data_IF_094036833952
#
_entry.id   IF_094036833952
#
_cell.length_a   1.000
_cell.length_b   1.000
_cell.length_c   1.000
_cell.angle_alpha   90.00
_cell.angle_beta   90.00
_cell.angle_gamma   90.00
#
_symmetry.space_group_name_H-M   'P 1'
#
loop_
_entity.id
_entity.type
_entity.pdbx_description
1 polymer ?
#
# COMPACT_ATOMS: atom_id res chain seq x y z
N UNK A 1 11.95 -8.86 -3.87
CA UNK A 1 11.41 -7.27 -4.28
C UNK A 1 9.86 -6.95 -3.86
N UNK A 2 9.00 -8.23 -3.15
CA UNK A 2 7.95 -8.14 -2.84
C UNK A 2 7.87 -7.16 -1.44
N UNK A 3 8.56 -8.49 -0.63
CA UNK A 3 8.66 -8.72 0.60
C UNK A 3 9.22 -7.80 1.53
N UNK A 4 9.99 -6.90 0.98
CA UNK A 4 10.95 -5.68 1.44
C UNK A 4 9.65 -4.64 1.99
N UNK A 5 8.96 -4.06 0.99
CA UNK A 5 7.45 -3.41 1.32
C UNK A 5 6.46 -4.37 2.12
N UNK A 6 6.39 -5.28 1.88
CA UNK A 6 5.71 -6.02 3.20
C UNK A 6 5.93 -5.43 4.75
N UNK A 7 7.51 -5.84 4.50
CA UNK A 7 7.99 -5.43 6.39
C UNK A 7 8.38 -4.25 6.33
N UNK A 8 8.38 -3.01 6.01
CA UNK A 8 8.47 -1.66 5.89
C UNK A 8 6.84 -1.64 6.25
N UNK A 9 6.31 -1.97 5.74
CA UNK A 9 4.57 -1.35 5.52
C UNK A 9 4.14 -2.11 7.00
N UNK A 10 4.25 -3.12 7.35
CA UNK A 10 3.85 -3.76 8.78
C UNK A 10 4.38 -3.24 9.65
N UNK A 11 5.72 -3.09 9.66
CA UNK A 11 6.15 -2.18 11.03
C UNK A 11 5.62 -0.95 10.72
N UNK A 12 5.66 -0.22 10.29
CA UNK A 12 4.79 1.57 10.27
C UNK A 12 3.52 0.94 11.12
N UNK A 13 2.61 -0.01 10.07
CA UNK A 13 1.56 0.42 10.46
C UNK A 13 0.84 -0.52 11.75
N UNK A 14 1.90 -0.93 12.10
CA UNK A 14 1.65 -1.73 13.46
C UNK A 14 1.88 -0.56 14.67
N UNK A 15 2.88 0.07 14.06
CA UNK A 15 3.84 1.16 15.26
C UNK A 15 2.68 2.56 14.93
N UNK A 16 1.84 2.63 13.90
CA UNK A 16 0.94 3.49 14.07
C UNK A 16 -0.31 3.24 14.72
N UNK A 17 -0.63 2.11 14.25
CA UNK A 17 -1.66 1.20 15.63
C UNK A 17 -1.85 1.22 16.55
N UNK A 18 -0.63 1.70 17.30
CA UNK A 18 -0.21 1.13 18.56
C UNK A 18 0.18 2.71 19.25
N UNK A 19 0.21 3.72 18.36
CA UNK A 19 1.10 4.86 19.03
C UNK A 19 -0.42 6.24 18.43
N UNK A 20 -1.58 5.54 17.93
CA UNK A 20 -2.72 5.80 18.00
C UNK A 20 -3.59 5.84 19.18
N UNK A 21 -3.61 4.95 19.94
CA UNK A 21 -4.05 4.68 21.16
C UNK A 21 -5.85 4.28 21.49
N UNK A 22 -6.39 4.33 19.41
CA UNK A 22 -7.65 4.36 19.21
C UNK A 22 -8.21 2.90 19.80
N UNK A 23 -9.02 2.82 21.02
CA UNK A 23 -9.85 1.19 21.08
C UNK A 23 -10.84 1.47 21.09
N UNK A 24 -11.62 2.38 20.42
CA UNK A 24 -12.87 2.55 19.96
C UNK A 24 -13.15 1.66 18.78
N UNK A 25 -12.30 0.74 17.92
CA UNK A 25 -12.62 -0.08 16.85
C UNK A 25 -12.00 -1.20 17.20
N UNK A 26 -12.25 -2.29 16.81
CA UNK A 26 -11.71 -3.67 17.16
C UNK A 26 -10.48 -4.16 16.09
N UNK A 27 -10.90 -3.21 14.83
CA UNK A 27 -9.99 -3.83 13.71
C UNK A 27 -9.19 -2.56 13.52
N UNK A 28 -7.91 -2.92 12.48
CA UNK A 28 -7.14 -1.61 12.07
C UNK A 28 -7.48 -1.86 10.28
N UNK A 29 -7.01 -1.23 9.43
CA UNK A 29 -7.38 -0.88 8.06
C UNK A 29 -6.22 -0.72 7.42
N UNK A 30 -5.51 -1.52 6.40
CA UNK A 30 -4.16 -1.29 5.35
C UNK A 30 -5.17 -1.07 4.12
N UNK A 31 -4.04 -0.26 3.56
CA UNK A 31 -4.67 -0.23 1.82
C UNK A 31 -3.44 0.24 1.10
N UNK A 32 -3.27 -0.21 0.42
CA UNK A 32 -2.34 -0.74 -1.05
C UNK A 32 -3.19 -0.64 -2.26
N UNK A 33 -1.97 0.09 -3.04
CA UNK A 33 -2.42 -0.50 -4.54
C UNK A 33 -1.22 -1.30 -5.42
N UNK A 34 -1.42 -2.17 -6.46
CA UNK A 34 -0.68 -2.87 -7.14
C UNK A 34 -0.75 -2.54 -8.45
N UNK A 35 0.19 -2.91 -9.16
CA UNK A 35 0.12 -2.36 -10.96
C UNK A 35 -0.08 -3.91 -11.40
N UNK A 36 -1.63 -3.91 -12.34
CA UNK A 36 -1.99 -4.62 -12.90
C UNK A 36 -1.56 -5.12 -13.95
N UNK A 37 -0.81 -4.20 -14.84
CA UNK A 37 -0.36 -4.29 -16.32
C UNK A 37 0.38 -5.68 -16.98
N UNK A 38 1.43 -6.32 -15.83
CA UNK A 38 1.99 -7.79 -16.05
C UNK A 38 1.03 -9.06 -16.01
N UNK A 39 -0.08 -8.43 -15.29
CA UNK A 39 -1.27 -9.49 -14.44
C UNK A 39 -2.43 -9.78 -15.76
N UNK A 40 -2.64 -8.90 -16.78
CA UNK A 40 -3.45 -8.92 -17.55
C UNK A 40 -3.18 -9.79 -18.80
N UNK A 41 -3.85 -10.75 -19.18
CA UNK A 41 -3.95 -11.60 -20.29
C UNK A 41 -4.71 -11.12 -21.92
N UNK A 42 -4.07 -10.88 -23.15
CA UNK A 42 -2.53 -10.12 -22.57
C UNK A 42 -1.52 -9.36 -21.66
N UNK A 43 -0.48 -9.20 -21.17
CA UNK A 43 -0.09 -8.52 -20.37
C UNK A 43 -0.11 -6.78 -21.36
N UNK A 44 -0.42 -6.31 -20.54
CA UNK A 44 -0.74 -4.93 -20.70
C UNK A 44 1.02 -4.43 -21.19
N UNK A 45 1.50 -3.94 -22.58
CA UNK A 45 2.67 -2.75 -22.41
C UNK A 45 3.07 -2.17 -21.56
N UNK A 46 4.33 -1.80 -20.90
CA UNK A 46 4.58 -1.01 -20.13
C UNK A 46 4.88 0.31 -20.21
N UNK A 47 4.40 0.41 -21.72
CA UNK A 47 3.74 2.35 -22.25
C UNK A 47 2.13 2.48 -21.71
N UNK A 48 1.93 1.66 -21.56
CA UNK A 48 0.39 1.98 -21.14
C UNK A 48 -0.19 3.11 -20.56
N UNK A 49 -0.58 4.06 -20.44
CA UNK A 49 -0.62 5.31 -20.08
C UNK A 49 -2.08 5.25 -18.95
N UNK A 50 -2.92 4.79 -19.60
CA UNK A 50 -3.67 4.76 -18.35
C UNK A 50 -3.60 4.14 -16.87
N UNK A 51 -4.94 3.96 -16.21
CA UNK A 51 -5.16 3.37 -15.03
C UNK A 51 -5.17 1.93 -15.06
N UNK A 52 -4.02 1.22 -14.13
CA UNK A 52 -4.20 -0.27 -14.52
C UNK A 52 -3.49 -1.10 -12.99
N UNK A 53 -4.64 -0.60 -11.92
CA UNK A 53 -4.28 -0.59 -10.75
C UNK A 53 -5.38 -1.64 -9.68
N UNK A 54 -5.00 -1.90 -9.54
CA UNK A 54 -5.71 -3.34 -8.36
C UNK A 54 -5.44 -3.12 -6.70
N UNK A 55 -6.82 -2.59 -5.96
CA UNK A 55 -7.17 -2.22 -5.47
C UNK A 55 -6.99 -2.89 -3.96
N UNK A 56 -5.80 -2.93 -2.81
CA UNK A 56 -5.53 -4.13 -2.29
C UNK A 56 -6.03 -3.50 -0.65
N UNK A 57 -6.49 -4.81 0.17
CA UNK A 57 -7.50 -4.13 1.30
C UNK A 57 -6.74 -5.64 2.18
N UNK A 58 -6.25 -4.93 3.39
CA UNK A 58 -5.97 -5.67 4.61
C UNK A 58 -6.54 -5.21 5.95
N UNK A 59 -6.79 -6.17 6.76
CA UNK A 59 -7.92 -6.13 7.77
C UNK A 59 -6.97 -6.98 9.20
N UNK A 60 -6.81 -6.01 9.98
CA UNK A 60 -5.89 -7.13 11.29
C UNK A 60 -6.58 -6.41 12.84
N UNK A 61 -6.63 -8.05 13.64
CA UNK A 61 -7.39 -7.19 14.82
C UNK A 61 -6.40 -6.34 15.68
N UNK A 62 -6.62 -4.94 16.30
CA UNK A 62 -6.00 -4.05 16.53
C UNK A 62 -5.30 -4.61 17.88
N UNK A 63 -5.39 -5.38 18.70
CA UNK A 63 -4.82 -6.32 19.78
C UNK A 63 -3.97 -7.18 19.64
N UNK A 64 -3.67 -7.97 18.44
CA UNK A 64 -2.79 -8.79 17.50
C UNK A 64 -1.86 -7.41 16.95
N UNK A 65 -2.09 -6.69 16.50
CA UNK A 65 -1.40 -5.73 15.81
C UNK A 65 -0.31 -4.83 17.25
N UNK A 66 -1.25 -4.91 18.45
CA UNK A 66 -0.38 -3.86 19.56
C UNK A 66 0.73 -5.05 20.16
N UNK A 67 0.43 -6.35 19.93
CA UNK A 67 1.44 -7.33 20.56
C UNK A 67 2.35 -7.06 19.78
N UNK A 68 3.51 -7.83 20.86
CA UNK A 68 4.64 -8.01 20.51
C UNK A 68 5.41 -8.60 19.32
N UNK A 69 4.49 -9.37 18.37
CA UNK A 69 4.55 -9.76 17.06
C UNK A 69 3.99 -8.88 15.80
N UNK A 70 3.27 -7.88 16.76
CA UNK A 70 1.98 -6.52 15.84
C UNK A 70 2.65 -6.92 14.26
N UNK A 71 4.08 -6.06 14.70
CA UNK A 71 4.44 -6.24 13.45
C UNK A 71 5.06 -7.02 11.91
N UNK A 72 5.25 -8.07 12.61
CA UNK A 72 5.43 -9.20 11.88
C UNK A 72 4.07 -10.31 11.54
N UNK A 73 3.24 -9.72 12.37
CA UNK A 73 1.50 -10.04 11.93
C UNK A 73 1.17 -9.27 10.84
N UNK A 74 1.23 -7.94 11.01
CA UNK A 74 0.91 -6.80 9.94
C UNK A 74 1.71 -7.40 8.63
N UNK A 75 2.87 -7.71 8.54
CA UNK A 75 3.85 -8.31 7.33
C UNK A 75 3.42 -9.50 6.68
N UNK A 76 2.53 -10.17 7.38
CA UNK A 76 2.09 -11.81 7.02
C UNK A 76 1.05 -11.05 6.28
N UNK A 77 -0.10 -10.53 6.81
CA UNK A 77 -1.48 -9.91 6.32
C UNK A 77 -1.21 -9.27 5.15
N UNK A 78 -0.41 -8.29 4.71
CA UNK A 78 0.01 -7.75 3.69
C UNK A 78 0.65 -8.41 2.48
N UNK A 79 1.47 -9.75 3.20
CA UNK A 79 1.84 -10.50 2.50
C UNK A 79 1.37 -11.61 1.41
N UNK A 80 0.03 -12.28 2.42
CA UNK A 80 -1.44 -12.57 2.83
C UNK A 80 -1.86 -12.23 0.72
N UNK A 81 -2.33 -11.08 1.02
CA UNK A 81 -3.03 -10.03 0.04
C UNK A 81 -1.87 -10.07 -1.44
N UNK A 82 -0.78 -9.78 -1.42
CA UNK A 82 -0.15 -9.89 -2.10
C UNK A 82 0.18 -11.22 -2.94
N UNK A 83 -0.32 -11.77 -2.15
CA UNK A 83 -0.13 -13.68 -2.65
C UNK A 83 -1.25 -13.93 -3.62
N UNK A 84 -2.35 -13.48 -2.88
CA UNK A 84 -3.59 -13.63 -3.48
C UNK A 84 -3.82 -12.85 -5.21
N UNK A 85 -2.48 -11.86 -5.64
CA UNK A 85 -3.07 -11.48 -6.47
C UNK A 85 -2.18 -11.84 -7.75
N UNK A 86 -1.37 -13.39 -7.45
CA UNK A 86 -1.23 -13.94 -8.12
C UNK A 86 -2.76 -15.08 -9.20
N UNK A 87 -3.64 -15.03 -8.22
CA UNK A 87 -4.97 -15.57 -9.04
C UNK A 87 -5.26 -15.16 -10.19
N UNK A 88 -4.96 -13.34 -10.53
CA UNK A 88 -5.59 -12.39 -11.18
C UNK A 88 -5.83 -10.79 -11.15
N UNK A 89 -5.63 -10.10 -12.10
CA UNK A 89 -5.69 -8.74 -12.24
C UNK A 89 -6.39 -7.85 -11.93
N UNK A 90 -7.80 -8.41 -11.48
CA UNK A 90 -9.23 -8.07 -11.58
C UNK A 90 -10.28 -8.70 -10.98
N UNK A 91 -10.32 -9.37 -10.01
CA UNK A 91 -11.32 -9.60 -8.90
C UNK A 91 -11.82 -9.04 -8.45
N UNK A 92 -12.92 -9.04 -8.43
CA UNK A 92 -13.64 -7.97 -7.35
C UNK A 92 -13.46 -6.48 -7.88
N UNK A 93 -13.26 -6.02 -9.01
CA UNK A 93 -13.02 -5.04 -10.06
C UNK A 93 -14.51 -3.99 -9.43
N UNK A 94 -15.77 -4.83 -9.82
CA UNK A 94 -17.29 -4.19 -9.43
C UNK A 94 -16.91 -3.23 -8.30
N UNK A 95 -16.50 -4.04 -7.16
CA UNK A 95 -16.81 -3.44 -5.49
C UNK A 95 -15.65 -1.99 -5.57
N UNK A 96 -14.37 -2.07 -6.54
CA UNK A 96 -13.28 -1.25 -6.01
C UNK A 96 -13.53 0.66 -5.53
N UNK A 97 -14.82 0.97 -6.43
CA UNK A 97 -14.91 2.21 -6.25
C UNK A 97 -15.83 2.22 -4.65
N UNK A 98 -16.41 1.15 -4.19
CA UNK A 98 -16.58 1.14 -3.27
C UNK A 98 -16.17 1.03 -1.74
N UNK A 99 -15.24 0.04 -1.89
CA UNK A 99 -14.17 -0.72 -1.27
C UNK A 99 -12.74 0.83 -1.02
N UNK A 100 -12.62 1.65 -1.32
CA UNK A 100 -12.35 3.14 -1.43
C UNK A 100 -12.53 3.59 -0.23
N UNK A 101 -13.96 3.95 -0.85
CA UNK A 101 -14.67 5.12 0.15
C UNK A 101 -14.79 4.26 1.60
N UNK A 102 -15.20 2.83 1.48
CA UNK A 102 -15.37 2.21 2.82
C UNK A 102 -13.96 2.22 3.87
N UNK A 103 -12.76 2.49 3.10
CA UNK A 103 -11.77 2.09 3.53
C UNK A 103 -11.46 4.02 4.23
N UNK A 104 -11.00 4.55 3.34
CA UNK A 104 -11.62 6.25 3.96
C UNK A 104 -12.14 6.63 4.86
N UNK A 105 -13.67 5.71 5.52
CA UNK A 105 -14.17 6.22 6.02
C UNK A 105 -13.80 5.26 7.52
N UNK A 106 -13.36 3.99 7.33
CA UNK A 106 -12.39 3.75 8.37
C UNK A 106 -10.96 4.32 8.98
N UNK A 107 -10.52 4.98 7.96
CA UNK A 107 -9.56 5.74 8.58
C UNK A 107 -8.27 5.09 8.17
N UNK A 108 -8.26 4.05 7.08
CA UNK A 108 -7.30 3.31 7.00
C UNK A 108 -5.94 3.54 6.27
N UNK A 109 -4.96 3.33 7.25
CA UNK A 109 -3.59 3.95 6.49
C UNK A 109 -3.23 3.09 5.05
N UNK A 110 -3.09 4.03 4.51
CA UNK A 110 -2.72 3.61 2.68
C UNK A 110 -1.84 4.17 2.38
N UNK A 111 -0.88 3.64 1.32
CA UNK A 111 0.64 3.86 0.96
C UNK A 111 -0.07 5.11 -0.33
N UNK A 112 1.10 5.32 -0.50
CA UNK A 112 1.07 6.81 -1.88
C UNK A 112 2.60 6.69 -2.16
N UNK A 113 2.67 5.98 -3.86
CA UNK A 113 4.14 5.72 -4.21
C UNK A 113 4.28 4.44 -4.20
N UNK A 114 6.10 4.01 -4.76
CA UNK A 114 6.06 2.85 -4.85
C UNK A 114 7.83 2.95 -4.83
N UNK A 115 8.69 2.19 -4.13
CA UNK A 115 10.06 1.77 -4.72
C UNK A 115 10.05 1.45 -6.27
N UNK A 116 9.32 1.09 -7.15
CA UNK A 116 9.67 0.88 -8.43
C UNK A 116 9.37 2.21 -9.69
N UNK A 117 8.85 3.51 -8.66
CA UNK A 117 8.69 4.61 -9.54
C UNK A 117 9.81 5.05 -9.94
N UNK A 118 11.16 4.79 -9.41
CA UNK A 118 12.26 5.60 -9.50
C UNK A 118 12.70 6.79 -9.42
N UNK A 119 11.65 7.50 -8.55
CA UNK A 119 11.81 9.16 -8.77
C UNK A 119 12.80 9.66 -8.48
N UNK A 120 13.87 9.07 -7.35
CA UNK A 120 15.24 9.82 -7.79
C UNK A 120 16.06 9.29 -8.32
N UNK A 121 15.78 8.63 -9.95
CA UNK A 121 16.60 8.12 -10.81
C UNK A 121 16.63 9.08 -11.93
N UNK A 122 15.25 10.43 -11.85
CA UNK A 122 15.26 11.41 -12.59
C UNK A 122 16.19 12.26 -13.14
N UNK A 123 17.08 12.29 -14.06
CA UNK A 123 17.68 13.52 -14.03
C UNK A 123 17.64 14.29 -15.24
N UNK A 124 17.35 15.19 -15.55
CA UNK A 124 17.32 16.43 -16.85
C UNK A 124 18.40 17.42 -16.68
N UNK A 125 19.73 16.90 -16.18
CA UNK A 125 21.02 17.42 -16.60
C UNK A 125 21.59 18.51 -15.41
N UNK A 126 21.08 18.15 -14.28
CA UNK A 126 20.94 18.71 -13.40
C UNK A 126 21.39 17.94 -11.61
N UNK A 127 21.64 16.43 -12.06
CA UNK A 127 21.79 15.56 -11.08
C UNK A 127 20.67 15.42 -10.37
N UNK A 128 20.58 13.91 -9.62
CA UNK A 128 19.73 13.55 -8.95
C UNK A 128 18.89 14.39 -7.77
N UNK A 129 17.64 13.82 -7.71
CA UNK A 129 17.14 14.91 -6.68
C UNK A 129 17.49 14.73 -5.61
N UNK A 130 17.65 15.65 -4.88
CA UNK A 130 17.85 15.34 -3.46
C UNK A 130 16.61 15.23 -2.21
N UNK A 131 15.63 15.32 -3.01
CA UNK A 131 14.60 14.67 -1.54
C UNK A 131 13.12 15.08 -2.74
N UNK A 132 12.41 14.27 -2.52
CA UNK A 132 10.79 13.87 -3.17
C UNK A 132 9.86 13.93 -1.98
N UNK A 133 8.98 14.61 -1.89
CA UNK A 133 7.84 14.36 -1.46
C UNK A 133 6.43 14.33 -1.89
N UNK A 134 5.68 13.66 -1.76
CA UNK A 134 4.22 13.62 -2.06
C UNK A 134 2.72 14.33 -1.52
N UNK A 135 3.03 15.80 -1.78
CA UNK A 135 2.26 16.23 -1.22
C UNK A 135 0.79 16.05 -0.73
N UNK A 136 0.27 15.38 -2.12
CA UNK A 136 -1.63 15.24 -1.51
C UNK A 136 -1.77 14.14 -0.05
N UNK A 137 -0.44 13.49 0.77
CA UNK A 137 -0.31 13.16 1.89
C UNK A 137 -1.02 13.45 2.79
N UNK A 138 -1.03 14.68 2.93
CA UNK A 138 -0.83 15.94 3.95
C UNK A 138 -2.81 16.12 4.11
N UNK A 139 -3.59 15.36 3.50
CA UNK A 139 -4.96 15.38 3.50
C UNK A 139 -5.17 14.10 3.51
N UNK A 140 -4.75 12.90 3.14
CA UNK A 140 -5.15 11.62 3.45
C UNK A 140 -4.48 11.01 4.67
N UNK A 141 -3.43 11.43 5.29
CA UNK A 141 -2.79 10.67 6.40
C UNK A 141 -2.09 9.41 5.24
N UNK A 142 -1.67 9.08 4.33
CA UNK A 142 -0.93 7.94 3.97
C UNK A 142 0.54 7.98 4.00
N UNK A 143 0.95 6.74 4.36
CA UNK A 143 2.51 6.62 4.10
C UNK A 143 2.85 6.82 2.56
N UNK A 144 3.86 8.24 2.08
CA UNK A 144 4.62 7.88 0.97
C UNK A 144 6.07 6.65 1.28
N UNK A 145 5.65 6.11 -0.11
CA UNK A 145 7.54 5.01 -0.02
C UNK A 145 7.80 5.48 -1.40
N UNK A 146 8.88 5.71 -0.94
CA UNK A 146 9.84 5.75 -2.85
C UNK A 146 11.32 5.18 -2.22
N UNK A 147 11.90 4.86 -3.49
CA UNK A 147 13.42 4.67 -2.85
C UNK A 147 14.55 5.05 -2.07
N UNK A 148 15.52 4.64 -2.01
CA UNK A 148 16.71 5.44 -1.20
C UNK A 148 18.00 4.90 -1.91
#
# INVERSE_FOLDING_TARGET
>A
MRTRQALVCGYVWAGLVQAREDTSKKKAHFGFVTDCRPRTHPPLPPSYFGNCLRICRVEADRSELVGDDGAALAADEIWRVIKRLEEGAFGGAEHWIRDVHEYAAKKALTVAGSPKLRVYDVDFGWGWPRKVEVISIERTGALSLAES
#
